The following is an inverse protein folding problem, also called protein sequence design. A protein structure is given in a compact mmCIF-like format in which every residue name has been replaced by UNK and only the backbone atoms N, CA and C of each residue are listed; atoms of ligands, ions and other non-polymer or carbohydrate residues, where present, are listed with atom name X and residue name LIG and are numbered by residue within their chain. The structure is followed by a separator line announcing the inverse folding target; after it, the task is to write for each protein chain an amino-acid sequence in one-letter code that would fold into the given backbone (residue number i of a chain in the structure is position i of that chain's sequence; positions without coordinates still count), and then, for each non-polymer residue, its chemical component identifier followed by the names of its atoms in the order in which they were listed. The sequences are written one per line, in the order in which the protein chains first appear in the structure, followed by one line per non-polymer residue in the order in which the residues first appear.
data_IF_361389227284
#
_entry.id   IF_361389227284
#
_cell.length_a   1.000
_cell.length_b   1.000
_cell.length_c   1.000
_cell.angle_alpha   90.00
_cell.angle_beta   90.00
_cell.angle_gamma   90.00
#
_symmetry.space_group_name_H-M   'P 1'
#
loop_
_entity.id
_entity.type
_entity.pdbx_description
1 polymer ?
#
# COMPACT_ATOMS: atom_id res chain seq x y z
N UNK A 1 36.27 -37.44 -15.34
CA UNK A 1 36.88 -36.10 -15.69
C UNK A 1 36.03 -35.17 -16.70
N UNK A 2 35.25 -34.77 -16.56
CA UNK A 2 34.29 -34.09 -17.60
C UNK A 2 35.00 -33.05 -17.37
N UNK A 3 35.84 -32.36 -18.13
CA UNK A 3 35.71 -31.05 -18.64
C UNK A 3 34.69 -30.27 -19.20
N UNK A 4 33.80 -29.90 -18.44
CA UNK A 4 32.80 -29.03 -18.98
C UNK A 4 32.98 -27.33 -19.71
N UNK A 5 32.95 -27.58 -21.07
CA UNK A 5 33.44 -26.46 -22.33
C UNK A 5 32.60 -25.59 -21.64
N UNK A 6 33.04 -24.28 -21.08
CA UNK A 6 32.40 -22.83 -20.84
C UNK A 6 32.24 -22.04 -22.38
N UNK A 7 31.99 -22.85 -23.58
CA UNK A 7 32.06 -22.38 -24.78
C UNK A 7 30.74 -21.75 -24.66
N UNK A 8 29.28 -21.74 -24.18
CA UNK A 8 28.34 -21.20 -25.02
C UNK A 8 28.06 -20.23 -23.77
N UNK A 9 28.74 -18.82 -24.22
CA UNK A 9 28.76 -17.71 -23.22
C UNK A 9 27.11 -17.41 -23.46
N UNK A 10 26.57 -17.67 -24.39
CA UNK A 10 25.20 -17.02 -24.51
C UNK A 10 24.37 -17.24 -23.52
N UNK A 11 24.22 -18.51 -22.89
CA UNK A 11 23.26 -18.80 -22.49
C UNK A 11 23.57 -18.88 -20.51
N UNK A 12 24.69 -18.62 -20.49
CA UNK A 12 25.66 -18.44 -19.17
C UNK A 12 25.00 -17.09 -18.97
N UNK A 13 25.42 -16.04 -20.03
CA UNK A 13 24.46 -14.23 -19.82
C UNK A 13 23.66 -14.18 -19.62
N UNK A 14 22.35 -15.17 -20.45
CA UNK A 14 21.05 -15.13 -20.47
C UNK A 14 20.47 -15.29 -19.09
N UNK A 15 21.02 -16.83 -18.24
CA UNK A 15 20.77 -17.36 -16.95
C UNK A 15 21.29 -16.09 -15.97
N UNK A 16 22.41 -15.31 -16.09
CA UNK A 16 22.67 -14.46 -15.21
C UNK A 16 21.84 -13.14 -14.95
N UNK A 17 21.62 -13.00 -16.47
CA UNK A 17 20.67 -11.85 -16.84
C UNK A 17 19.04 -12.08 -16.14
N UNK A 18 18.86 -13.30 -16.70
CA UNK A 18 17.68 -13.41 -15.93
C UNK A 18 17.47 -13.68 -13.79
N UNK A 19 18.32 -13.88 -13.66
CA UNK A 19 18.63 -14.32 -12.21
C UNK A 19 18.70 -13.06 -11.70
N UNK A 20 19.22 -12.03 -12.28
CA UNK A 20 19.33 -10.66 -11.78
C UNK A 20 18.20 -9.71 -11.91
N UNK A 21 17.51 -10.26 -13.18
CA UNK A 21 16.12 -9.29 -13.31
C UNK A 21 15.20 -9.66 -12.30
N UNK A 22 15.10 -11.00 -11.67
CA UNK A 22 14.38 -11.97 -10.56
C UNK A 22 14.79 -11.60 -8.95
N UNK A 23 16.01 -11.22 -9.39
CA UNK A 23 16.77 -11.36 -8.08
C UNK A 23 15.86 -9.81 -7.39
N UNK A 24 15.68 -8.44 -8.34
CA UNK A 24 14.68 -7.52 -7.74
C UNK A 24 13.29 -8.18 -6.92
N UNK A 25 12.73 -9.23 -7.36
CA UNK A 25 11.73 -9.63 -7.51
C UNK A 25 11.25 -10.26 -5.93
N UNK A 26 12.88 -11.09 -5.55
CA UNK A 26 12.90 -11.92 -4.59
C UNK A 26 13.42 -11.46 -3.46
N UNK A 27 13.50 -9.72 -3.17
CA UNK A 27 14.40 -9.37 -1.85
C UNK A 27 12.38 -8.64 -1.17
N UNK A 28 12.81 -9.76 0.19
CA UNK A 28 11.46 -8.97 0.82
C UNK A 28 11.60 -7.75 1.07
N UNK A 29 10.28 -6.83 1.63
CA UNK A 29 10.31 -5.28 1.13
C UNK A 29 11.02 -5.01 3.19
N UNK A 30 11.63 -4.02 2.97
CA UNK A 30 12.18 -3.68 4.07
C UNK A 30 10.81 -3.75 5.32
N UNK A 31 11.73 -3.74 6.25
CA UNK A 31 10.77 -4.38 7.32
C UNK A 31 10.33 -3.12 7.98
N UNK A 32 9.12 -2.62 7.59
CA UNK A 32 9.00 -1.18 7.62
C UNK A 32 8.00 -1.53 8.31
N UNK A 33 7.20 -0.70 9.90
CA UNK A 33 6.23 -0.41 10.52
C UNK A 33 4.96 0.38 9.87
N UNK A 34 3.75 0.56 10.05
CA UNK A 34 2.97 1.31 9.21
C UNK A 34 3.23 2.75 9.51
N UNK A 35 3.69 3.09 10.68
CA UNK A 35 3.93 4.87 10.49
C UNK A 35 5.13 5.01 10.27
N UNK A 36 6.49 3.92 9.87
CA UNK A 36 7.23 4.50 9.18
C UNK A 36 7.08 4.54 8.16
N UNK A 37 6.34 3.18 7.45
CA UNK A 37 5.76 3.70 5.81
C UNK A 37 5.41 4.51 5.18
N UNK A 38 4.30 5.26 6.56
CA UNK A 38 3.02 5.94 6.26
C UNK A 38 4.14 7.41 6.34
N UNK A 39 5.04 7.81 7.08
CA UNK A 39 6.43 8.85 7.08
C UNK A 39 7.34 8.60 5.87
N UNK A 40 7.23 7.74 5.29
CA UNK A 40 8.12 7.51 4.00
C UNK A 40 7.70 7.89 2.69
N UNK A 41 6.68 7.02 2.77
CA UNK A 41 5.80 7.25 1.56
C UNK A 41 4.40 8.02 1.16
N UNK A 42 3.70 7.82 2.10
CA UNK A 42 2.56 8.37 2.00
C UNK A 42 2.45 10.03 2.06
N UNK A 43 1.20 10.92 1.30
CA UNK A 43 1.09 11.73 0.66
C UNK A 43 -0.25 12.32 0.80
N UNK A 44 -0.52 13.50 1.55
CA UNK A 44 -1.51 13.94 1.54
C UNK A 44 -2.09 14.92 0.66
N UNK A 45 -3.05 14.22 0.09
CA UNK A 45 -3.97 15.01 -1.39
C UNK A 45 -4.72 15.94 -0.78
N UNK A 46 -4.76 17.24 -2.28
CA UNK A 46 -5.14 19.03 -1.86
C UNK A 46 -6.49 19.06 -1.34
N UNK A 47 -7.38 17.85 -1.85
CA UNK A 47 -8.43 18.20 -2.01
C UNK A 47 -9.74 17.47 -0.49
N UNK A 48 -8.70 16.45 0.39
CA UNK A 48 -8.73 16.16 1.27
C UNK A 48 -7.94 16.25 2.44
N UNK A 49 -6.99 17.49 2.59
CA UNK A 49 -6.01 17.71 3.65
C UNK A 49 -6.14 19.13 3.85
N UNK A 50 -5.90 19.84 5.14
CA UNK A 50 -5.33 21.27 5.52
C UNK A 50 -4.50 21.47 4.92
N UNK A 51 -3.02 20.35 5.39
CA UNK A 51 -2.06 20.39 4.55
C UNK A 51 -1.95 19.58 3.17
N UNK A 52 -0.97 20.13 2.18
CA UNK A 52 -1.04 18.84 1.12
C UNK A 52 0.56 19.22 1.03
N UNK A 53 0.94 17.38 0.69
CA UNK A 53 2.59 17.13 0.86
C UNK A 53 2.73 16.00 1.38
N UNK A 54 3.70 15.12 1.99
CA UNK A 54 4.46 14.74 2.86
C UNK A 54 4.07 14.39 4.14
N UNK A 55 2.92 13.19 4.51
CA UNK A 55 2.56 12.77 5.45
C UNK A 55 3.93 12.99 6.37
N UNK A 56 3.02 13.17 7.92
CA UNK A 56 4.36 13.32 8.55
C UNK A 56 3.30 13.23 10.42
N UNK A 57 3.46 12.02 11.20
CA UNK A 57 2.74 11.66 11.92
C UNK A 57 2.89 12.47 13.08
N UNK A 58 1.86 12.61 14.00
CA UNK A 58 1.69 13.04 15.09
C UNK A 58 1.74 11.66 16.30
N UNK A 59 3.15 12.09 17.12
CA UNK A 59 3.38 10.61 18.01
C UNK A 59 2.04 10.27 18.85
N UNK A 60 0.66 10.26 18.70
CA UNK A 60 -0.31 9.98 19.11
C UNK A 60 -0.83 8.59 18.02
N UNK A 61 -0.31 8.89 16.46
CA UNK A 61 -0.98 8.48 15.45
C UNK A 61 -0.19 7.20 15.47
N UNK A 62 1.36 6.88 15.60
CA UNK A 62 2.38 5.88 15.59
C UNK A 62 1.98 4.93 16.19
N UNK A 63 1.53 5.08 17.48
CA UNK A 63 1.08 3.83 18.54
C UNK A 63 0.03 3.24 18.36
N UNK A 64 -0.44 3.94 17.24
CA UNK A 64 -2.05 3.25 16.75
C UNK A 64 -1.50 2.88 15.58
N UNK A 65 -1.14 2.98 14.41
CA UNK A 65 -0.19 2.74 13.40
C UNK A 65 0.34 1.23 13.76
N UNK A 66 1.42 1.09 14.60
CA UNK A 66 2.22 0.41 14.77
C UNK A 66 1.81 -1.10 15.48
N UNK A 67 0.38 -0.64 16.05
CA UNK A 67 -0.24 -1.70 16.58
C UNK A 67 -1.03 -2.73 16.06
N UNK A 68 -1.37 -2.27 14.32
CA UNK A 68 -2.15 -2.41 13.27
C UNK A 68 -1.17 -3.53 12.42
N UNK A 69 0.20 -3.25 13.17
CA UNK A 69 1.13 -4.24 12.15
C UNK A 69 2.07 -4.82 12.87
N UNK A 70 1.67 -4.73 13.98
CA UNK A 70 2.45 -5.75 15.36
C UNK A 70 1.48 -7.11 15.25
N UNK A 71 2.32 -8.26 14.78
CA UNK A 71 1.80 -9.41 14.39
C UNK A 71 1.29 -10.41 15.68
N UNK A 72 1.39 -9.98 16.92
CA UNK A 72 1.10 -10.10 17.98
C UNK A 72 -0.58 -9.41 18.42
N UNK A 73 -0.90 -8.80 17.33
CA UNK A 73 -2.22 -7.72 17.83
C UNK A 73 -3.17 -8.31 16.12
N UNK A 74 -4.29 -8.98 16.87
CA UNK A 74 -5.57 -9.08 16.10
C UNK A 74 -6.65 -8.23 16.04
N UNK A 75 -6.87 -7.14 16.85
CA UNK A 75 -7.55 -6.16 17.06
C UNK A 75 -7.83 -4.99 17.64
N UNK A 76 -7.54 -3.94 17.23
CA UNK A 76 -7.22 -2.73 17.78
C UNK A 76 -8.84 -1.71 17.86
N UNK A 77 -9.03 -1.34 18.90
CA UNK A 77 -9.86 -0.32 19.08
C UNK A 77 -9.69 0.91 19.39
N UNK A 78 -10.26 1.97 18.88
CA UNK A 78 -9.91 3.15 18.93
C UNK A 78 -10.84 4.07 19.09
N UNK A 79 -11.02 4.65 20.79
CA UNK A 79 -12.25 5.91 21.37
C UNK A 79 -10.79 7.16 20.90
N UNK A 80 -11.84 7.87 19.82
CA UNK A 80 -11.14 9.18 19.72
C UNK A 80 -12.23 10.48 19.88
N UNK A 81 -12.19 11.31 19.65
CA UNK A 81 -12.59 12.71 19.37
C UNK A 81 -12.59 12.75 17.73
N UNK A 82 -13.52 13.98 17.56
CA UNK A 82 -13.51 13.86 16.16
C UNK A 82 -12.33 14.97 15.57
N UNK A 83 -11.84 14.95 14.20
CA UNK A 83 -11.26 15.69 13.34
C UNK A 83 -9.55 15.74 14.23
N UNK A 84 -9.15 14.14 14.37
CA UNK A 84 -8.12 14.03 15.10
C UNK A 84 -6.92 12.85 13.82
N UNK A 85 -7.42 13.46 12.29
CA UNK A 85 -6.89 12.40 11.58
C UNK A 85 -6.94 11.69 11.62
N UNK A 86 -7.68 10.68 12.38
CA UNK A 86 -8.20 9.41 12.10
C UNK A 86 -8.21 8.50 10.76
N UNK A 87 -9.22 9.17 10.12
CA UNK A 87 -9.23 8.80 8.48
C UNK A 87 -8.29 8.79 7.83
N UNK A 88 -7.33 9.68 7.93
CA UNK A 88 -5.92 9.16 7.32
C UNK A 88 -4.94 7.96 8.12
N UNK A 89 -5.25 7.52 9.49
CA UNK A 89 -4.56 6.32 9.63
C UNK A 89 -5.47 5.35 8.73
N UNK A 90 -6.71 5.23 8.68
CA UNK A 90 -7.13 3.90 8.20
C UNK A 90 -6.70 3.97 6.55
N UNK A 91 -6.76 5.32 6.03
CA UNK A 91 -6.05 5.39 4.31
C UNK A 91 -4.65 4.69 4.20
N UNK A 92 -3.51 4.94 5.22
CA UNK A 92 -2.40 4.58 5.39
C UNK A 92 -2.06 2.89 5.66
N UNK A 93 -3.60 2.70 6.25
CA UNK A 93 -3.59 1.02 6.17
C UNK A 93 -3.64 0.63 5.24
N UNK A 94 -4.50 0.87 4.35
CA UNK A 94 -4.99 0.38 3.15
C UNK A 94 -3.99 0.49 2.36
N UNK A 95 -3.45 1.85 2.14
CA UNK A 95 -1.68 1.71 1.02
C UNK A 95 -1.06 0.80 1.37
N UNK A 96 -0.56 0.65 3.10
CA UNK A 96 0.84 -0.05 4.09
C UNK A 96 -0.01 -1.38 3.08
N UNK A 97 -0.74 -2.09 3.29
CA UNK A 97 -1.28 -3.44 2.71
C UNK A 97 -1.42 -3.71 1.31
N UNK A 98 -1.43 -2.74 0.33
CA UNK A 98 -1.49 -2.66 -1.10
C UNK A 98 -0.01 -2.46 -1.35
N UNK A 99 0.61 -1.85 -0.82
CA UNK A 99 2.25 -1.74 -1.36
C UNK A 99 3.37 -2.84 -0.93
N UNK A 100 2.90 -3.03 0.79
CA UNK A 100 4.22 -3.52 1.54
C UNK A 100 4.18 -4.77 1.88
N UNK A 101 2.96 -5.49 2.27
CA UNK A 101 2.46 -6.77 2.47
C UNK A 101 1.15 -6.76 1.84
N UNK A 102 0.90 -7.45 0.52
CA UNK A 102 -0.20 -7.24 -0.21
C UNK A 102 -1.09 -8.05 0.31
N UNK A 103 -2.53 -7.67 0.60
CA UNK A 103 -3.21 -8.67 1.59
C UNK A 103 -4.88 -8.32 1.19
N UNK A 104 -5.90 -9.01 1.33
CA UNK A 104 -7.12 -8.87 0.98
C UNK A 104 -7.79 -7.83 1.86
N UNK A 105 -8.10 -6.56 1.52
CA UNK A 105 -8.51 -5.91 2.69
C UNK A 105 -10.47 -5.31 2.42
N UNK A 106 -10.97 -5.12 3.89
CA UNK A 106 -11.85 -4.93 3.44
C UNK A 106 -12.55 -3.43 4.44
N UNK A 107 -13.16 -1.96 3.72
CA UNK A 107 -13.50 -1.31 4.50
C UNK A 107 -15.01 -1.11 5.00
N UNK A 108 -15.56 -1.10 5.66
CA UNK A 108 -16.68 -1.18 6.03
C UNK A 108 -17.13 0.53 6.80
N UNK A 109 -18.53 0.73 6.36
CA UNK A 109 -18.74 1.75 6.48
C UNK A 109 -20.86 1.92 7.02
N UNK A 110 -20.75 2.40 8.62
CA UNK A 110 -22.25 2.52 8.70
C UNK A 110 -23.91 2.34 7.44
N UNK A 111 -23.08 3.40 6.59
CA UNK A 111 -24.17 3.51 5.54
C UNK A 111 -23.16 3.13 3.69
N UNK A 112 -24.03 2.96 3.04
CA UNK A 112 -23.71 3.00 1.33
C UNK A 112 -23.09 3.85 1.06
N UNK A 113 -23.88 5.61 1.25
CA UNK A 113 -23.20 6.72 0.67
C UNK A 113 -21.59 6.98 1.45
N UNK A 114 -22.00 6.71 2.77
CA UNK A 114 -20.60 6.96 3.44
C UNK A 114 -19.13 6.24 2.91
N UNK A 115 -19.45 4.99 2.05
CA UNK A 115 -18.57 3.87 1.94
C UNK A 115 -18.52 4.47 0.09
N UNK A 116 -19.08 4.93 -0.36
CA UNK A 116 -19.08 5.35 -1.53
C UNK A 116 -18.50 6.85 -1.53
N UNK A 117 -18.53 7.70 -0.62
CA UNK A 117 -18.50 9.33 -0.43
C UNK A 117 -16.41 8.80 0.27
N UNK A 118 -16.50 7.72 0.99
CA UNK A 118 -15.02 7.30 1.63
C UNK A 118 -14.12 6.83 0.21
N UNK A 119 -14.77 5.94 -0.84
CA UNK A 119 -14.14 5.90 -1.50
C UNK A 119 -13.21 6.57 -2.97
N UNK A 120 -14.39 7.79 -2.98
CA UNK A 120 -14.40 8.36 -3.94
C UNK A 120 -13.18 9.95 -3.74
N UNK A 121 -13.42 9.75 -2.37
CA UNK A 121 -13.07 11.46 -1.64
C UNK A 121 -11.36 10.91 -0.84
N UNK A 122 -11.59 10.03 -0.54
CA UNK A 122 -9.84 9.58 0.19
C UNK A 122 -9.21 8.30 -0.16
N UNK A 123 -9.58 7.26 -0.76
CA UNK A 123 -9.36 6.28 -1.54
C UNK A 123 -8.50 6.89 -2.36
N UNK A 124 -9.32 7.32 -3.49
CA UNK A 124 -9.15 7.30 -5.11
C UNK A 124 -8.06 8.37 -5.33
N UNK A 125 -7.81 9.77 -4.63
CA UNK A 125 -7.02 10.65 -4.55
C UNK A 125 -5.62 10.01 -3.71
N UNK A 126 -5.97 9.06 -2.57
CA UNK A 126 -4.47 8.55 -2.02
C UNK A 126 -3.50 7.56 -3.05
N UNK A 127 -4.40 6.73 -3.62
CA UNK A 127 -3.79 5.86 -4.78
C UNK A 127 -3.26 6.77 -5.82
N UNK A 128 -3.56 8.20 -6.44
CA UNK A 128 -3.34 9.11 -7.61
C UNK A 128 -1.68 9.41 -6.92
N UNK A 129 -1.75 9.90 -5.65
CA UNK A 129 -0.85 11.00 -5.67
C UNK A 129 0.37 10.26 -4.27
N UNK A 130 0.10 9.13 -3.79
CA UNK A 130 1.12 8.92 -3.33
C UNK A 130 2.43 7.42 -4.40
N UNK A 131 3.14 7.93 -4.69
CA UNK A 131 3.85 7.56 -5.78
C UNK A 131 3.86 5.49 -6.00
N UNK A 132 4.24 5.05 -4.63
CA UNK A 132 4.21 3.74 -4.37
C UNK A 132 2.50 3.31 -4.76
N UNK A 133 1.69 3.46 -4.80
CA UNK A 133 0.35 3.23 -4.52
C UNK A 133 -0.18 3.16 -6.50
N UNK A 134 0.33 4.49 -6.81
CA UNK A 134 -0.07 4.89 -8.32
C UNK A 134 -0.05 3.77 -9.11
N UNK A 135 1.97 2.93 -8.94
CA UNK A 135 2.29 1.81 -9.52
C UNK A 135 1.10 0.92 -9.42
N UNK A 136 0.91 0.63 -8.45
CA UNK A 136 -0.22 -0.47 -8.40
C UNK A 136 -1.99 -0.24 -8.60
N UNK A 137 -2.06 0.68 -8.38
CA UNK A 137 -3.64 1.10 -9.29
C UNK A 137 -3.48 1.41 -10.49
N UNK A 138 -2.37 1.81 -11.30
CA UNK A 138 -2.23 2.03 -12.68
C UNK A 138 -2.29 1.00 -13.85
N UNK A 139 -2.19 -0.15 -13.00
CA UNK A 139 -2.13 -1.95 -13.74
C UNK A 139 -4.02 -2.36 -13.59
N UNK A 140 -5.05 -1.84 -12.98
CA UNK A 140 -5.92 -2.13 -13.01
C UNK A 140 -7.17 -1.17 -13.82
N UNK A 141 -7.33 -0.81 -15.21
CA UNK A 141 -8.56 -1.02 -16.04
C UNK A 141 -8.61 -2.32 -16.48
N UNK A 142 -9.53 -3.00 -15.74
CA UNK A 142 -10.26 -3.98 -16.03
C UNK A 142 -11.43 -3.18 -15.60
N UNK A 143 -13.05 -2.67 -16.85
CA UNK A 143 -14.00 -2.35 -17.07
C UNK A 143 -14.35 -4.02 -16.84
N UNK A 144 -15.02 -3.74 -15.39
CA UNK A 144 -15.88 -4.77 -15.17
C UNK A 144 -17.32 -4.46 -14.78
N UNK A 145 -17.90 -4.32 -16.04
CA UNK A 145 -19.56 -3.90 -15.90
C UNK A 145 -20.16 -4.80 -15.26
N UNK A 146 -20.54 -4.22 -14.09
CA UNK A 146 -21.39 -5.34 -13.05
C UNK A 146 -22.66 -5.51 -14.08
N UNK A 147 -23.09 -6.97 -14.15
CA UNK A 147 -24.52 -6.87 -14.63
C UNK A 147 -25.51 -6.40 -13.45
N UNK A 148 -26.52 -5.57 -14.60
CA UNK A 148 -27.86 -5.23 -13.80
C UNK A 148 -28.13 -6.36 -13.59
N UNK A 149 -28.64 -6.46 -12.34
CA UNK A 149 -30.28 -7.49 -11.51
C UNK A 149 -31.34 -6.89 -11.81
N UNK A 150 -32.09 -7.16 -12.84
CA UNK A 150 -33.17 -6.25 -13.26
C UNK A 150 -34.12 -8.13 -13.16
#
# INVERSE_FOLDING_TARGET
MITVNRGDNAAWQNFTLVLDQCLSDICPPEPLSLSEWANKYAVLSKENSAQTGKFRSFGYQDGIMDAITDPGVTQVSVMKSARVGYTKILDHVVGYYLSHDPSPILVVQPRVEDAEDYSKTEIAPMLRDTPVLKEIAGGGESQRQWPDHS
#
